data_IF_889666732057
#
_entry.id   IF_889666732057
#
_cell.length_a   1.000
_cell.length_b   1.000
_cell.length_c   1.000
_cell.angle_alpha   90.00
_cell.angle_beta   90.00
_cell.angle_gamma   90.00
#
_symmetry.space_group_name_H-M   'P 1'
#
loop_
_entity.id
_entity.type
_entity.pdbx_description
1 polymer ?
#
# COMPACT_ATOMS: atom_id res chain seq x y z
N UNK A 1 -10.56 2.95 -5.77
CA UNK A 1 -10.42 2.26 -5.06
C UNK A 1 -11.90 2.75 -4.38
N UNK A 2 -12.62 1.91 -3.41
CA UNK A 2 -14.09 2.05 -2.53
C UNK A 2 -13.78 0.84 -1.40
N UNK A 3 -14.30 1.23 0.23
CA UNK A 3 -13.99 0.59 1.07
C UNK A 3 -15.34 0.52 1.81
N UNK A 4 -16.22 -0.83 1.93
CA UNK A 4 -17.46 -0.97 2.24
C UNK A 4 -17.15 -2.04 3.36
N UNK A 5 -17.79 -1.66 4.30
CA UNK A 5 -18.16 -2.41 5.70
C UNK A 5 -19.71 -3.40 5.53
N UNK A 6 -19.31 -4.69 5.15
CA UNK A 6 -20.01 -5.50 4.82
C UNK A 6 -21.19 -6.05 5.92
N UNK A 7 -21.08 -5.73 7.17
CA UNK A 7 -21.49 -6.72 8.27
C UNK A 7 -21.10 -8.05 8.88
N UNK A 8 -20.43 -8.48 7.82
CA UNK A 8 -19.53 -10.15 7.96
C UNK A 8 -18.42 -10.14 8.86
N UNK A 9 -18.76 -11.55 9.85
CA UNK A 9 -17.80 -10.97 11.05
C UNK A 9 -16.37 -11.92 10.50
N UNK A 10 -16.52 -13.37 9.44
CA UNK A 10 -15.39 -12.92 8.85
C UNK A 10 -14.51 -12.38 7.91
N UNK A 11 -15.32 -11.28 7.56
CA UNK A 11 -15.13 -10.49 6.13
C UNK A 11 -15.88 -9.17 6.54
N UNK A 12 -15.36 -8.29 7.33
CA UNK A 12 -16.06 -7.30 7.76
C UNK A 12 -15.87 -6.27 6.44
N UNK A 13 -15.08 -6.05 5.69
CA UNK A 13 -13.97 -4.97 4.76
C UNK A 13 -14.43 -5.84 3.42
N UNK A 14 -15.14 -4.71 2.22
CA UNK A 14 -15.14 -5.19 1.10
C UNK A 14 -14.17 -4.21 0.57
N UNK A 15 -12.99 -4.39 -0.16
CA UNK A 15 -12.04 -3.30 -0.99
C UNK A 15 -13.12 -3.54 -2.60
N UNK A 16 -13.26 -2.41 -3.05
CA UNK A 16 -13.55 -2.88 -4.75
C UNK A 16 -12.20 -1.65 -5.69
N UNK A 17 -11.57 -2.08 -6.18
CA UNK A 17 -10.46 -1.74 -7.20
C UNK A 17 -11.06 -1.14 -8.66
N UNK A 18 -10.52 -0.57 -9.09
CA UNK A 18 -10.78 0.60 -10.47
C UNK A 18 -9.91 -0.63 -11.54
N UNK A 19 -9.92 -0.28 -12.69
CA UNK A 19 -9.09 -0.99 -13.84
C UNK A 19 -7.55 -0.61 -13.27
N UNK A 20 -7.05 0.28 -13.08
CA UNK A 20 -5.72 0.72 -13.23
C UNK A 20 -5.41 0.55 -12.07
N UNK A 21 -6.05 0.14 -10.88
CA UNK A 21 -5.38 -0.32 -9.60
C UNK A 21 -5.56 -1.73 -9.73
N UNK A 22 -6.12 -2.44 -10.25
CA UNK A 22 -6.65 -4.12 -10.63
C UNK A 22 -4.65 -4.80 -10.44
N UNK A 23 -3.97 -3.71 -11.66
CA UNK A 23 -2.53 -4.29 -12.04
C UNK A 23 -1.90 -4.08 -10.96
N UNK A 24 -1.93 -3.25 -10.13
CA UNK A 24 -1.23 -3.15 -8.87
C UNK A 24 -1.00 -4.24 -8.29
N UNK A 25 -2.37 -4.16 -7.43
CA UNK A 25 -2.87 -5.24 -7.05
C UNK A 25 -2.17 -7.06 -7.23
N UNK A 26 -2.44 -7.22 -8.51
CA UNK A 26 -2.12 -8.26 -9.03
C UNK A 26 -0.50 -8.22 -8.98
N UNK A 27 0.10 -7.70 -9.38
CA UNK A 27 1.62 -7.36 -9.09
C UNK A 27 2.05 -7.89 -7.89
N UNK A 28 1.90 -6.79 -6.83
CA UNK A 28 2.18 -7.28 -5.55
C UNK A 28 1.67 -8.77 -4.98
N UNK A 29 0.31 -8.99 -5.34
CA UNK A 29 0.59 -10.60 -4.93
C UNK A 29 1.01 -11.56 -5.59
N UNK A 30 1.59 -11.25 -6.98
CA UNK A 30 2.03 -12.23 -7.29
C UNK A 30 3.90 -12.28 -6.97
N UNK A 31 3.87 -10.99 -6.42
CA UNK A 31 5.83 -11.05 -5.75
C UNK A 31 5.71 -11.68 -4.40
N UNK A 32 4.77 -11.76 -3.59
CA UNK A 32 4.50 -12.07 -2.50
C UNK A 32 4.62 -13.32 -2.34
N UNK A 33 3.80 -14.24 -3.61
CA UNK A 33 4.00 -15.37 -3.41
C UNK A 33 4.89 -15.70 -3.89
N UNK A 34 5.79 -15.11 -5.11
CA UNK A 34 7.34 -15.62 -5.59
C UNK A 34 7.94 -15.48 -4.17
N UNK A 35 8.00 -14.75 -3.49
CA UNK A 35 8.92 -14.49 -2.01
C UNK A 35 8.60 -15.11 -1.17
N UNK A 36 7.32 -15.82 -0.74
CA UNK A 36 6.94 -17.24 -0.22
C UNK A 36 7.67 -18.39 -0.55
N UNK A 37 7.40 -18.51 -2.30
CA UNK A 37 8.05 -19.65 -3.11
C UNK A 37 9.70 -19.41 -3.03
N UNK A 38 10.15 -18.34 -2.74
CA UNK A 38 12.04 -18.27 -2.43
C UNK A 38 12.22 -18.47 -1.70
N UNK A 39 11.54 -18.23 -0.18
CA UNK A 39 11.73 -19.04 1.00
C UNK A 39 11.52 -20.04 1.65
N UNK A 40 11.50 -20.96 0.57
CA UNK A 40 10.82 -22.32 0.91
C UNK A 40 9.57 -22.65 1.76
N UNK A 41 8.89 -21.79 2.08
CA UNK A 41 7.76 -21.35 2.24
C UNK A 41 6.28 -22.10 1.62
N UNK A 42 6.45 -22.61 0.50
CA UNK A 42 5.39 -22.30 -0.40
C UNK A 42 3.69 -22.94 0.76
N UNK A 43 4.07 -23.91 0.96
CA UNK A 43 2.81 -24.57 2.26
C UNK A 43 2.24 -22.85 3.39
N UNK A 44 3.07 -22.15 3.21
CA UNK A 44 2.86 -20.93 3.89
C UNK A 44 1.82 -19.72 2.59
N UNK A 45 1.57 -20.21 2.12
CA UNK A 45 0.97 -19.03 1.25
C UNK A 45 -0.61 -19.36 1.13
N UNK A 46 -1.22 -18.33 2.26
CA UNK A 46 -2.67 -18.88 2.42
C UNK A 46 -3.49 -18.78 1.58
N UNK A 47 -4.92 -19.67 1.52
CA UNK A 47 -5.66 -19.79 0.27
C UNK A 47 -6.22 -18.34 0.27
N UNK A 48 -6.07 -17.25 1.02
CA UNK A 48 -6.32 -16.12 0.54
C UNK A 48 -5.64 -15.44 -0.24
N UNK A 49 -4.57 -15.39 -0.19
CA UNK A 49 -3.46 -14.68 -0.50
C UNK A 49 -3.59 -15.66 -2.24
N UNK A 50 -3.87 -16.82 -1.97
CA UNK A 50 -4.09 -17.69 -3.53
C UNK A 50 -5.36 -16.67 -4.36
N UNK A 51 -5.89 -17.18 -3.52
CA UNK A 51 -7.41 -16.42 -4.18
C UNK A 51 -7.50 -15.23 -4.77
N UNK A 52 -6.72 -14.07 -4.42
CA UNK A 52 -6.49 -12.72 -4.46
C UNK A 52 -6.05 -12.73 -5.95
N UNK A 53 -4.98 -13.74 -5.96
CA UNK A 53 -4.00 -14.04 -7.06
C UNK A 53 -4.39 -14.73 -8.40
N UNK A 54 -5.47 -15.38 -8.13
CA UNK A 54 -6.16 -15.98 -9.03
C UNK A 54 -7.36 -15.81 -9.78
N UNK A 55 -7.49 -14.29 -9.97
CA UNK A 55 -8.80 -13.53 -9.99
C UNK A 55 -8.83 -13.33 -11.38
N UNK A 56 -9.60 -13.96 -12.13
CA UNK A 56 -10.26 -13.98 -13.45
C UNK A 56 -11.25 -13.09 -13.39
N UNK A 57 -10.66 -11.93 -15.40
CA UNK A 57 -11.25 -10.81 -15.88
C UNK A 57 -12.74 -10.56 -15.65
N UNK A 58 -13.33 -9.05 -15.43
CA UNK A 58 -14.39 -7.77 -15.29
C UNK A 58 -14.25 -6.91 -14.70
N UNK A 59 -15.40 -5.79 -15.46
CA UNK A 59 -14.98 -4.49 -15.05
C UNK A 59 -14.43 -3.84 -13.88
N UNK A 60 -15.36 -4.68 -12.76
CA UNK A 60 -14.87 -4.03 -11.20
C UNK A 60 -14.30 -5.39 -10.77
N UNK A 61 -12.83 -5.21 -9.63
CA UNK A 61 -12.53 -6.43 -8.95
C UNK A 61 -12.30 -5.89 -7.58
N UNK A 62 -13.52 -6.64 -6.33
CA UNK A 62 -13.67 -6.48 -5.30
C UNK A 62 -12.95 -7.28 -4.19
N UNK A 63 -11.74 -6.96 -3.56
CA UNK A 63 -11.71 -8.07 -2.40
C UNK A 63 -12.16 -7.99 -1.23
N UNK A 64 -12.39 -9.47 -0.49
CA UNK A 64 -13.56 -9.29 0.85
C UNK A 64 -12.26 -9.62 2.07
N UNK A 65 -11.88 -8.69 2.78
CA UNK A 65 -10.68 -8.67 3.57
C UNK A 65 -11.21 -8.46 5.35
N UNK A 66 -9.90 -9.70 5.73
CA UNK A 66 -10.30 -9.02 7.80
C UNK A 66 -9.77 -8.22 8.14
N UNK A 67 -8.69 -7.69 7.41
CA UNK A 67 -7.98 -6.61 8.01
C UNK A 67 -7.39 -5.50 6.82
N UNK A 68 -7.88 -4.27 6.76
CA UNK A 68 -7.21 -3.67 6.35
C UNK A 68 -5.54 -3.42 6.45
N UNK A 69 -5.02 -2.99 7.65
CA UNK A 69 -3.99 -2.88 7.59
C UNK A 69 -3.02 -4.16 7.16
N UNK A 70 -3.35 -5.23 7.29
CA UNK A 70 -2.62 -6.23 6.97
C UNK A 70 -2.64 -6.21 5.01
N UNK A 71 -3.63 -5.54 4.55
CA UNK A 71 -3.47 -5.37 3.31
C UNK A 71 -2.91 -4.19 3.17
N UNK A 72 -2.97 -2.97 3.59
CA UNK A 72 -1.63 -1.80 3.54
C UNK A 72 -0.36 -2.11 3.63
N UNK A 73 -0.25 -3.24 4.37
CA UNK A 73 1.11 -2.80 4.65
C UNK A 73 1.99 -3.82 3.72
N UNK A 74 1.28 -4.99 3.09
CA UNK A 74 1.52 -5.52 1.52
C UNK A 74 2.10 -4.91 0.30
N UNK A 75 1.14 -3.94 0.22
CA UNK A 75 1.54 -2.72 -0.85
C UNK A 75 2.82 -1.93 -0.35
N UNK A 76 3.25 -1.67 0.94
CA UNK A 76 4.31 -0.79 1.37
C UNK A 76 5.23 -1.39 1.31
N UNK A 77 5.70 -2.59 1.38
CA UNK A 77 6.24 -3.88 1.69
C UNK A 77 6.98 -4.19 0.19
N UNK A 78 5.79 -4.12 -0.99
CA UNK A 78 6.09 -4.05 -2.55
C UNK A 78 6.87 -2.82 -3.20
N UNK A 79 6.24 -1.63 -2.17
CA UNK A 79 7.15 -0.44 -2.72
C UNK A 79 8.71 -0.19 -2.37
N UNK A 80 8.74 -0.52 -1.20
CA UNK A 80 9.98 -0.96 -0.54
C UNK A 80 10.93 -1.60 -1.00
N UNK A 81 10.43 -3.07 -1.36
CA UNK A 81 11.53 -3.86 -2.47
C UNK A 81 11.61 -2.96 -4.01
N UNK A 82 10.71 -2.14 -4.26
CA UNK A 82 10.25 -1.73 -5.53
C UNK A 82 12.10 -0.96 -5.80
N UNK A 83 12.86 -0.69 -5.26
CA UNK A 83 14.24 0.00 -4.71
C UNK A 83 14.74 -0.99 -5.19
N UNK A 84 15.48 -2.46 -4.68
CA UNK A 84 15.53 -3.10 -4.69
C UNK A 84 15.22 -3.82 -6.41
N UNK A 85 14.32 -4.00 -6.23
CA UNK A 85 14.04 -4.74 -7.94
C UNK A 85 14.86 -3.68 -8.96
N UNK A 86 14.64 -2.32 -9.00
CA UNK A 86 15.22 -1.34 -9.88
C UNK A 86 17.00 -1.84 -10.11
N UNK A 87 17.43 -1.76 -9.08
CA UNK A 87 18.69 -1.96 -8.70
C UNK A 87 19.35 -3.09 -9.31
N UNK A 88 18.47 -5.01 -9.45
CA UNK A 88 18.87 -5.70 -10.04
C UNK A 88 18.51 -5.89 -11.15
N UNK A 89 16.66 -4.97 -11.88
CA UNK A 89 16.93 -4.83 -13.65
C UNK A 89 18.35 -4.37 -13.83
N UNK A 90 18.43 -3.06 -13.34
CA UNK A 90 19.50 -1.91 -14.34
C UNK A 90 20.65 -3.08 -14.14
N UNK A 91 21.26 -3.85 -13.08
CA UNK A 91 22.03 -5.05 -13.85
C UNK A 91 22.42 -6.10 -14.42
N UNK A 92 21.09 -6.63 -14.50
CA UNK A 92 20.63 -7.86 -15.76
C UNK A 92 20.48 -7.37 -16.72
N UNK A 93 19.60 -6.26 -17.00
CA UNK A 93 19.72 -5.58 -18.16
C UNK A 93 20.89 -5.22 -18.98
N UNK A 94 21.30 -5.21 -20.68
CA UNK A 94 22.11 -4.48 -21.35
C UNK A 94 21.65 -3.56 -21.94
N UNK A 95 20.46 -2.60 -21.43
CA UNK A 95 20.02 -1.61 -21.64
C UNK A 95 20.32 -0.79 -20.49
N UNK A 96 21.18 0.54 -20.80
CA UNK A 96 20.88 1.17 -19.71
C UNK A 96 19.77 2.16 -19.26
N UNK A 97 20.25 2.08 -17.45
CA UNK A 97 18.81 2.42 -16.87
C UNK A 97 17.62 3.34 -17.13
N UNK A 98 18.42 4.84 -17.67
CA UNK A 98 17.41 5.52 -18.22
C UNK A 98 16.62 5.44 -19.37
N UNK A 99 16.80 3.83 -19.86
CA UNK A 99 16.21 3.36 -21.74
C UNK A 99 15.33 2.39 -21.12
N UNK A 100 15.38 1.94 -20.17
CA UNK A 100 14.88 0.77 -19.43
C UNK A 100 13.52 0.60 -18.75
N UNK A 101 12.57 0.46 -20.11
CA UNK A 101 11.10 0.23 -19.89
C UNK A 101 10.79 -0.22 -18.72
N UNK A 102 11.76 -1.48 -18.51
CA UNK A 102 11.10 -2.30 -16.95
C UNK A 102 11.38 -1.20 -15.71
N UNK A 103 12.19 -0.43 -15.44
CA UNK A 103 12.71 0.45 -14.53
C UNK A 103 11.28 1.43 -14.21
N UNK A 104 11.56 1.72 -15.40
CA UNK A 104 10.36 2.92 -15.47
C UNK A 104 8.89 2.09 -14.92
N UNK A 105 8.26 1.17 -15.74
CA UNK A 105 7.20 0.51 -15.25
C UNK A 105 7.10 0.03 -13.64
N UNK A 106 8.72 -0.63 -12.71
CA UNK A 106 8.49 -1.18 -11.75
C UNK A 106 8.10 0.37 -10.43
N UNK A 107 8.72 1.57 -11.16
CA UNK A 107 8.91 2.99 -10.39
C UNK A 107 7.21 2.99 -10.20
N UNK A 108 6.70 2.89 -11.46
CA UNK A 108 5.02 3.20 -11.82
C UNK A 108 4.46 2.24 -10.79
N UNK A 109 4.38 1.21 -10.86
CA UNK A 109 3.71 0.29 -9.70
C UNK A 109 4.04 0.42 -8.32
N UNK A 110 5.44 0.87 -7.75
CA UNK A 110 5.58 0.88 -6.43
C UNK A 110 5.07 1.95 -5.89
N UNK A 111 4.84 3.26 -7.00
CA UNK A 111 4.16 4.35 -6.46
C UNK A 111 2.43 4.09 -6.38
N UNK A 112 2.05 3.65 -7.23
CA UNK A 112 1.06 3.14 -7.41
C UNK A 112 0.46 2.73 -5.85
N UNK A 113 1.31 1.61 -5.82
CA UNK A 113 1.27 0.74 -5.12
C UNK A 113 1.10 1.32 -3.33
N UNK A 114 2.16 2.01 -3.43
CA UNK A 114 1.82 3.31 -1.85
C UNK A 114 0.77 4.16 -1.30
N UNK A 115 0.62 4.47 -3.24
CA UNK A 115 -0.99 5.48 -2.86
C UNK A 115 -2.06 4.44 -2.24
N UNK A 116 -2.20 3.66 -2.60
CA UNK A 116 -3.62 2.68 -2.86
C UNK A 116 -3.09 2.38 -1.28
N UNK A 117 -2.34 1.90 -0.57
CA UNK A 117 -1.95 1.46 0.63
C UNK A 117 -2.05 2.58 1.93
N UNK A 118 -1.93 3.88 1.42
CA UNK A 118 -2.66 5.31 2.09
C UNK A 118 -4.13 5.06 1.87
N UNK A 119 -4.75 5.18 0.72
CA UNK A 119 -6.19 5.34 0.47
C UNK A 119 -6.97 3.99 1.37
N UNK A 120 -6.32 2.83 1.57
CA UNK A 120 -6.69 2.09 2.22
C UNK A 120 -7.19 2.55 3.80
N UNK A 121 -5.52 3.00 5.00
CA UNK A 121 -5.69 3.90 5.54
C UNK A 121 -6.91 4.99 5.91
N UNK A 122 -6.78 5.88 4.92
CA UNK A 122 -7.41 6.54 5.12
C UNK A 122 -9.25 6.38 5.18
N UNK A 123 -9.45 5.22 4.56
CA UNK A 123 -11.04 4.78 4.72
C UNK A 123 -10.81 3.95 5.50
N UNK A 124 -9.99 3.37 6.22
CA UNK A 124 -10.09 2.70 7.37
C UNK A 124 -10.23 2.94 8.55
N UNK A 125 -9.42 4.38 8.40
CA UNK A 125 -9.49 5.23 9.78
C UNK A 125 -10.81 6.42 9.91
N UNK A 126 -11.88 5.94 9.52
CA UNK A 126 -12.97 6.73 10.01
C UNK A 126 -12.67 7.76 10.86
N UNK A 127 -11.83 8.07 12.03
CA UNK A 127 -12.17 9.06 13.08
C UNK A 127 -10.68 9.02 13.53
N UNK A 128 -9.85 9.38 12.65
CA UNK A 128 -8.61 10.07 13.10
C UNK A 128 -8.86 11.83 12.91
N UNK A 129 -9.91 12.34 13.86
CA UNK A 129 -10.04 13.65 13.75
C UNK A 129 -8.29 14.34 13.68
N UNK A 130 -8.31 15.21 12.19
CA UNK A 130 -7.15 15.31 12.33
C UNK A 130 -7.57 16.90 12.82
N UNK A 131 -7.60 17.01 14.31
CA UNK A 131 -7.17 18.41 15.19
C UNK A 131 -5.27 17.99 15.66
N UNK A 132 -4.82 19.03 15.37
CA UNK A 132 -3.95 19.04 16.24
C UNK A 132 -3.00 18.89 15.77
N UNK A 133 -2.49 18.01 14.55
CA UNK A 133 -1.10 18.04 14.06
C UNK A 133 -0.08 19.33 13.84
N UNK A 134 -1.02 20.78 13.75
CA UNK A 134 -0.34 21.52 13.46
C UNK A 134 0.26 22.26 15.16
N UNK A 135 -0.14 21.51 16.32
CA UNK A 135 -0.34 21.99 17.71
C UNK A 135 0.67 20.76 18.17
N UNK A 136 0.87 19.74 17.71
CA UNK A 136 1.98 19.03 17.92
C UNK A 136 3.56 19.07 17.83
N UNK A 137 3.58 20.28 16.32
CA UNK A 137 4.81 20.64 16.16
C UNK A 137 5.06 22.01 16.69
N UNK A 138 4.16 22.82 17.05
CA UNK A 138 4.29 24.06 17.85
C UNK A 138 5.48 24.50 19.04
N UNK A 139 4.94 23.30 20.08
CA UNK A 139 6.49 23.15 20.73
C UNK A 139 8.08 23.14 20.31
N UNK A 140 8.23 22.08 18.95
CA UNK A 140 9.03 21.58 18.64
C UNK A 140 9.69 22.66 17.87
N UNK A 141 8.88 23.74 17.15
CA UNK A 141 9.32 24.29 16.41
C UNK A 141 9.62 26.17 17.10
N UNK A 142 9.66 26.09 18.54
CA UNK A 142 10.05 27.03 18.89
C UNK A 142 8.96 28.33 18.84
N UNK A 143 8.27 28.27 18.69
CA UNK A 143 7.00 29.20 19.05
C UNK A 143 6.92 29.74 20.34
N UNK A 144 7.30 30.03 21.30
CA UNK A 144 7.02 30.61 22.54
C UNK A 144 6.83 32.53 22.51
N UNK A 145 5.57 32.65 22.28
CA UNK A 145 5.23 33.68 22.00
C UNK A 145 5.06 34.29 23.51
N UNK A 146 6.16 34.31 24.34
CA UNK A 146 6.21 35.03 25.27
C UNK A 146 5.29 36.17 25.28
N UNK A 147 4.21 36.94 25.36
CA UNK A 147 3.56 38.20 25.52
C UNK A 147 2.18 38.13 26.29
N UNK A 148 2.61 37.99 26.77
CA UNK A 148 0.99 38.37 27.95
C UNK A 148 1.43 38.57 29.60
N UNK A 149 2.00 39.81 29.60
CA UNK A 149 1.43 40.88 30.97
C UNK A 149 0.12 40.43 31.50
N UNK A 150 -0.61 40.37 32.39
CA UNK A 150 -0.88 41.45 33.25
C UNK A 150 -0.02 41.07 34.85
N UNK A 151 -0.26 42.30 35.45
CA UNK A 151 -1.29 43.18 36.81
C UNK A 151 -0.78 44.49 37.04
N UNK A 152 -1.45 45.71 36.38
CA UNK A 152 -1.41 46.79 38.00
C UNK A 152 -2.85 46.50 38.56
#
# INVERSE_FOLDING_TARGET
MNLEKTGDADHPYKLTFDEDEVEVVAAVFKEEIFQLARKGNTGSISGFDRYLASWEEGEQRSAKIIDAEDFAEKFEDFHQRTDESIIEIAQESATPPFMNNDIVYRYALGSKALKLAQAIREKAAPDLIIEDLDKAFSPLLGGDESNQQPEG
#
